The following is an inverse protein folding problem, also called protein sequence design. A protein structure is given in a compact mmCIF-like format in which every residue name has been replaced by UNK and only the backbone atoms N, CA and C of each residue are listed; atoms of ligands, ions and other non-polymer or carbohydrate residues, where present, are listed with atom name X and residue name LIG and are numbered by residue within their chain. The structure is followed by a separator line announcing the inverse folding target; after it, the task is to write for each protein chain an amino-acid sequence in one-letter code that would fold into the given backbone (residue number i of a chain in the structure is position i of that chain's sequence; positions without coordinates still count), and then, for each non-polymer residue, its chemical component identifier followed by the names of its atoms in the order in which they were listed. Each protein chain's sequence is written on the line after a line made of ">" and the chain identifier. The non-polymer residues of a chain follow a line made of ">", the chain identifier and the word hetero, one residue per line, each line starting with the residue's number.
data_IF_568832600047
#
_entry.id   IF_568832600047
#
_cell.length_a   1.000
_cell.length_b   1.000
_cell.length_c   1.000
_cell.angle_alpha   90.00
_cell.angle_beta   90.00
_cell.angle_gamma   90.00
#
_symmetry.space_group_name_H-M   'P 1'
#
loop_
_entity.id
_entity.type
_entity.pdbx_description
1 polymer ?
#
# COMPACT_ATOMS: atom_id res chain seq x y z
N UNK A 1 4.29 59.00 63.70
CA UNK A 1 4.09 59.08 62.15
C UNK A 1 3.95 57.88 60.85
N UNK A 2 3.07 57.13 60.67
CA UNK A 2 2.55 56.16 59.43
C UNK A 2 3.87 55.49 58.74
N UNK A 3 3.62 54.08 57.84
CA UNK A 3 2.71 54.33 57.29
C UNK A 3 2.65 52.41 57.25
N UNK A 4 1.51 51.98 57.08
CA UNK A 4 1.26 50.48 56.97
C UNK A 4 2.06 50.27 54.99
N UNK A 5 1.10 48.68 55.26
CA UNK A 5 1.49 47.74 53.41
C UNK A 5 2.50 46.71 54.07
N UNK A 6 2.37 45.31 53.43
CA UNK A 6 0.96 44.67 53.11
C UNK A 6 1.69 43.35 53.10
N UNK A 7 0.42 42.13 53.32
CA UNK A 7 0.99 41.12 53.12
C UNK A 7 1.72 40.47 51.45
N UNK A 8 2.29 40.02 51.37
CA UNK A 8 1.90 39.16 50.02
C UNK A 8 2.60 37.90 50.17
N UNK A 9 0.72 36.88 50.15
CA UNK A 9 1.47 35.24 50.06
C UNK A 9 2.58 34.70 49.07
N UNK A 10 3.08 33.73 49.23
CA UNK A 10 4.01 33.48 48.38
C UNK A 10 2.68 32.16 47.94
N UNK A 11 2.24 32.12 46.82
CA UNK A 11 1.62 31.49 45.87
C UNK A 11 2.50 30.27 45.58
N UNK A 12 2.42 28.98 45.94
CA UNK A 12 2.70 27.91 45.12
C UNK A 12 2.11 27.67 44.02
N UNK A 13 3.04 27.22 42.76
CA UNK A 13 2.56 27.09 41.77
C UNK A 13 1.72 25.93 41.60
N UNK A 14 0.27 25.65 40.82
CA UNK A 14 -0.68 25.27 40.72
C UNK A 14 0.13 23.80 40.21
N UNK A 15 0.24 22.55 41.08
CA UNK A 15 0.69 21.34 40.44
C UNK A 15 -0.34 21.18 39.15
N UNK A 16 0.04 21.04 37.73
CA UNK A 16 -0.73 20.89 36.58
C UNK A 16 -0.64 18.94 36.67
N UNK A 17 -1.95 18.45 37.31
CA UNK A 17 -2.11 17.36 37.36
C UNK A 17 -2.40 16.67 35.73
N UNK A 18 -1.85 16.43 35.08
CA UNK A 18 -1.58 15.95 33.79
C UNK A 18 -2.73 14.65 33.84
N UNK A 19 -3.94 14.87 33.29
CA UNK A 19 -4.54 13.53 33.32
C UNK A 19 -4.44 12.28 32.83
N UNK A 20 -4.26 11.42 34.00
CA UNK A 20 -3.81 10.10 34.07
C UNK A 20 -4.20 9.34 32.53
N UNK A 21 -5.65 10.12 32.05
CA UNK A 21 -6.62 9.52 31.44
C UNK A 21 -5.68 9.89 29.80
N UNK A 22 -4.86 10.78 29.31
CA UNK A 22 -4.35 11.15 28.41
C UNK A 22 -2.88 10.05 28.15
N UNK A 23 -2.17 9.04 29.10
CA UNK A 23 -1.01 8.59 29.06
C UNK A 23 -1.50 6.81 28.87
N UNK A 24 -2.95 6.44 28.98
CA UNK A 24 -3.85 5.20 28.91
C UNK A 24 -3.84 5.21 27.56
N UNK A 25 -4.58 6.53 27.06
CA UNK A 25 -4.70 6.33 25.54
C UNK A 25 -3.77 6.54 24.51
N UNK A 26 -2.10 6.90 24.88
CA UNK A 26 -1.32 6.76 24.46
C UNK A 26 -0.39 5.36 24.07
N UNK A 27 -0.73 4.87 25.38
CA UNK A 27 -0.08 3.37 25.50
C UNK A 27 -1.18 2.19 24.88
N UNK A 28 -2.60 2.59 24.52
CA UNK A 28 -3.06 1.91 23.99
C UNK A 28 -2.99 1.97 22.12
N UNK A 29 -2.88 3.67 21.64
CA UNK A 29 -2.15 3.70 20.34
C UNK A 29 -0.60 2.64 20.09
N UNK A 30 0.30 3.26 20.99
CA UNK A 30 1.22 2.59 20.97
C UNK A 30 1.46 0.78 21.15
N UNK A 31 0.59 0.45 21.63
CA UNK A 31 0.19 -0.99 21.77
C UNK A 31 -0.12 -1.63 20.61
N UNK A 32 -1.45 -0.66 20.20
CA UNK A 32 -1.87 -1.03 18.65
C UNK A 32 -0.88 -1.42 17.72
N UNK A 33 0.24 -0.11 17.81
CA UNK A 33 1.34 0.01 16.68
C UNK A 33 1.93 -1.25 16.84
N UNK A 34 2.30 -1.96 18.24
CA UNK A 34 3.51 -3.01 18.14
C UNK A 34 2.77 -4.22 17.39
N UNK A 35 1.35 -4.49 16.52
CA UNK A 35 1.26 -5.73 16.22
C UNK A 35 1.63 -5.70 14.72
N UNK A 36 2.14 -4.30 13.98
CA UNK A 36 2.56 -4.28 12.83
C UNK A 36 2.98 -6.03 12.30
N UNK A 37 2.33 -6.64 12.13
CA UNK A 37 3.19 -7.87 11.23
C UNK A 37 3.95 -7.44 10.21
N UNK A 38 4.98 -8.09 9.90
CA UNK A 38 5.58 -8.14 8.85
C UNK A 38 5.39 -9.14 8.11
N UNK A 39 4.43 -8.61 7.16
CA UNK A 39 3.68 -9.94 6.07
C UNK A 39 5.31 -9.84 5.14
N UNK A 40 5.26 -10.99 4.58
CA UNK A 40 6.36 -11.65 3.80
C UNK A 40 5.68 -11.26 2.33
N UNK A 41 5.74 -10.48 1.66
CA UNK A 41 4.75 -9.72 0.32
C UNK A 41 5.91 -10.20 -1.00
N UNK A 42 5.00 -10.37 -1.74
CA UNK A 42 5.34 -10.88 -2.57
C UNK A 42 5.50 -9.69 -3.68
N UNK A 43 6.13 -9.94 -4.66
CA UNK A 43 6.24 -8.68 -5.72
C UNK A 43 6.02 -9.00 -7.65
N UNK A 44 5.00 -8.28 -8.22
CA UNK A 44 5.43 -8.70 -9.58
C UNK A 44 5.52 -7.93 -10.53
N UNK A 45 6.31 -7.67 -11.40
CA UNK A 45 6.51 -6.05 -12.24
C UNK A 45 5.70 -6.74 -13.21
N UNK A 46 5.29 -6.11 -13.95
CA UNK A 46 4.34 -5.73 -15.04
C UNK A 46 5.03 -4.68 -15.78
N UNK A 47 5.30 -5.92 -17.38
CA UNK A 47 5.32 -4.51 -18.45
C UNK A 47 4.75 -4.62 -19.67
N UNK A 48 4.30 -3.90 -20.17
CA UNK A 48 3.60 -4.06 -21.75
C UNK A 48 4.02 -2.73 -22.72
N UNK A 49 3.46 -3.15 -24.29
CA UNK A 49 3.38 -2.33 -25.12
C UNK A 49 2.31 -0.82 -24.98
N UNK A 50 2.73 0.05 -25.25
CA UNK A 50 1.87 1.11 -24.79
C UNK A 50 0.77 0.94 -26.49
N UNK A 51 -0.20 1.47 -26.44
CA UNK A 51 -0.91 1.37 -28.13
C UNK A 51 -0.44 2.35 -28.34
N UNK A 52 -0.69 2.40 -30.18
CA UNK A 52 -0.06 3.31 -31.50
C UNK A 52 -0.81 4.85 -31.32
N UNK A 53 -2.16 4.33 -30.70
CA UNK A 53 -2.80 5.36 -30.55
C UNK A 53 -2.47 6.38 -29.74
N UNK A 54 -3.39 7.71 -29.79
CA UNK A 54 -3.34 8.70 -28.11
C UNK A 54 -3.82 8.23 -26.99
N UNK A 55 -2.97 8.36 -26.19
CA UNK A 55 -3.41 7.68 -24.33
C UNK A 55 -3.14 8.52 -23.04
N UNK A 56 -3.96 8.62 -22.40
CA UNK A 56 -3.48 9.69 -21.46
C UNK A 56 -2.55 9.10 -20.08
N UNK A 57 -2.92 7.75 -20.30
CA UNK A 57 -2.05 6.59 -18.92
C UNK A 57 -2.67 5.15 -19.31
N UNK A 58 -2.54 4.50 -18.04
CA UNK A 58 -2.71 2.66 -18.02
C UNK A 58 -3.76 3.37 -16.39
N UNK A 59 -3.70 1.93 -16.13
CA UNK A 59 -4.64 1.76 -15.17
C UNK A 59 -4.69 -0.77 -14.94
N UNK A 60 -3.83 -0.80 -13.75
CA UNK A 60 -3.42 -2.02 -13.98
C UNK A 60 -4.70 -2.52 -13.15
N UNK A 61 -5.15 -3.55 -13.25
CA UNK A 61 -6.02 -4.22 -12.83
C UNK A 61 -5.58 -5.66 -12.41
N UNK A 62 -5.61 -6.28 -10.86
CA UNK A 62 -5.65 -7.76 -10.66
C UNK A 62 -6.43 -8.00 -9.75
N UNK A 63 -6.50 -9.50 -9.51
CA UNK A 63 -7.24 -9.71 -8.58
C UNK A 63 -6.98 -11.71 -8.45
N UNK A 64 -7.77 -12.04 -7.66
CA UNK A 64 -7.18 -13.93 -6.92
C UNK A 64 -8.27 -14.69 -7.96
N UNK A 65 -8.54 -14.17 -8.65
CA UNK A 65 -10.20 -15.17 -9.58
C UNK A 65 -9.66 -14.50 -10.94
N UNK A 66 -9.44 -15.53 -11.78
CA UNK A 66 -9.69 -14.96 -13.26
C UNK A 66 -11.01 -14.20 -13.80
N UNK A 67 -11.16 -12.86 -14.38
CA UNK A 67 -11.40 -12.20 -15.05
C UNK A 67 -12.39 -11.52 -13.52
N UNK A 68 -12.12 -11.74 -12.63
CA UNK A 68 -12.06 -10.80 -11.65
C UNK A 68 -11.60 -9.99 -10.95
N UNK A 69 -11.44 -8.50 -11.18
CA UNK A 69 -10.28 -7.41 -10.41
C UNK A 69 -10.82 -6.96 -9.29
N UNK A 70 -10.18 -6.96 -7.76
CA UNK A 70 -10.70 -6.52 -6.93
C UNK A 70 -10.15 -4.99 -6.53
N UNK A 71 -8.72 -5.12 -7.47
CA UNK A 71 -7.72 -3.88 -6.85
C UNK A 71 -7.36 -3.28 -8.41
N UNK A 72 -7.32 -1.98 -8.14
CA UNK A 72 -7.15 -1.26 -9.61
C UNK A 72 -5.96 -0.07 -9.18
N UNK A 73 -5.00 0.07 -9.98
CA UNK A 73 -4.38 0.97 -9.52
C UNK A 73 -4.22 1.87 -10.96
N UNK A 74 -4.19 3.06 -10.56
CA UNK A 74 -4.08 3.89 -12.22
C UNK A 74 -2.07 3.89 -11.51
N UNK A 75 -1.58 4.18 -12.75
CA UNK A 75 0.20 3.63 -13.28
C UNK A 75 0.64 4.90 -13.95
N UNK A 76 -0.34 6.32 -14.21
CA UNK A 76 0.24 6.98 -15.77
C UNK A 76 0.35 6.43 -16.77
N UNK A 77 0.83 7.58 -17.53
CA UNK A 77 1.62 6.59 -18.93
C UNK A 77 3.28 5.87 -18.24
N UNK A 78 3.52 4.91 -17.41
CA UNK A 78 4.05 4.20 -17.07
C UNK A 78 3.89 3.14 -17.91
N UNK A 79 4.46 2.48 -18.62
CA UNK A 79 4.74 1.19 -19.38
C UNK A 79 5.19 0.04 -18.45
N UNK A 80 5.86 -0.15 -17.35
CA UNK A 80 5.99 -0.87 -16.68
C UNK A 80 5.96 -0.32 -15.26
N UNK A 81 5.08 -1.25 -14.26
CA UNK A 81 4.49 -1.36 -13.15
C UNK A 81 5.20 -2.89 -12.20
N UNK A 82 5.08 -2.27 -11.07
CA UNK A 82 5.89 -3.52 -9.85
C UNK A 82 4.54 -3.23 -8.44
N UNK A 83 3.72 -4.50 -8.91
CA UNK A 83 2.65 -4.62 -7.93
C UNK A 83 3.56 -4.84 -6.59
N UNK A 84 3.26 -4.46 -4.89
CA UNK A 84 3.96 -5.08 -4.00
C UNK A 84 2.62 -5.73 -2.86
N UNK A 85 3.05 -5.87 -1.78
CA UNK A 85 1.89 -6.29 -0.97
C UNK A 85 1.97 -7.25 -1.04
N UNK A 86 1.47 -8.68 -2.33
CA UNK A 86 0.93 -9.50 -2.34
C UNK A 86 1.22 -11.01 -1.83
N UNK A 87 -0.04 -11.77 -1.46
CA UNK A 87 0.26 -12.78 -0.87
C UNK A 87 0.75 -14.12 -1.12
N UNK A 88 2.42 -14.39 -0.93
CA UNK A 88 2.53 -15.56 -1.27
C UNK A 88 1.94 -17.23 -1.34
N UNK A 89 2.10 -17.71 -2.45
CA UNK A 89 1.26 -19.31 -2.48
C UNK A 89 -0.11 -18.74 -3.29
N UNK A 90 -0.60 -17.63 -3.30
CA UNK A 90 -1.31 -17.07 -4.02
C UNK A 90 -1.37 -16.73 -5.14
N UNK A 91 -2.32 -17.22 -6.48
CA UNK A 91 -2.04 -17.06 -7.85
C UNK A 91 -3.01 -15.87 -7.91
N UNK A 92 -2.01 -14.75 -8.65
CA UNK A 92 -3.04 -13.58 -9.05
C UNK A 92 -3.11 -13.65 -11.05
N UNK A 93 -4.33 -12.60 -11.12
CA UNK A 93 -4.33 -12.18 -12.26
C UNK A 93 -4.31 -11.23 -12.57
N UNK A 94 -3.63 -10.52 -13.65
CA UNK A 94 -3.18 -9.04 -14.00
C UNK A 94 -3.73 -8.61 -15.12
N UNK A 95 -4.39 -7.72 -15.42
CA UNK A 95 -4.59 -7.25 -16.89
C UNK A 95 -4.43 -5.62 -17.15
N UNK A 96 -4.54 -4.85 -17.99
CA UNK A 96 -4.00 -3.94 -18.19
C UNK A 96 -4.95 -3.14 -18.94
N UNK A 97 -5.41 -1.53 -18.84
CA UNK A 97 -6.63 -1.03 -19.24
C UNK A 97 -5.82 0.33 -19.58
N UNK A 98 -5.96 0.96 -21.04
CA UNK A 98 -5.74 1.95 -20.88
C UNK A 98 -6.17 2.90 -21.09
N UNK A 99 -6.21 4.48 -20.35
CA UNK A 99 -7.18 5.91 -20.55
C UNK A 99 -7.03 6.82 -21.37
N UNK A 100 -7.68 7.79 -21.98
CA UNK A 100 -7.77 8.64 -22.85
C UNK A 100 -7.03 9.70 -21.54
N UNK A 101 -6.88 10.81 -22.91
CA UNK A 101 -5.99 12.33 -21.73
C UNK A 101 -7.09 12.97 -20.85
N UNK A 102 -8.20 12.60 -21.21
CA UNK A 102 -9.68 13.37 -20.25
C UNK A 102 -9.80 12.10 -19.21
N UNK A 103 -9.34 11.04 -19.15
CA UNK A 103 -10.09 10.09 -18.64
C UNK A 103 -11.39 9.73 -18.54
N UNK A 104 -12.10 10.29 -19.67
CA UNK A 104 -13.66 10.23 -19.92
C UNK A 104 -13.73 8.41 -20.83
N UNK A 105 -12.67 7.99 -21.60
CA UNK A 105 -13.12 7.02 -22.37
C UNK A 105 -11.61 5.97 -21.66
N UNK A 106 -11.65 4.66 -21.67
CA UNK A 106 -11.20 3.46 -21.10
C UNK A 106 -11.42 2.49 -22.23
N UNK A 107 -9.68 2.00 -22.77
CA UNK A 107 -10.10 0.35 -23.62
C UNK A 107 -10.44 -0.60 -22.70
N UNK A 108 -10.92 -1.71 -23.76
CA UNK A 108 -11.00 -2.98 -23.17
C UNK A 108 -9.73 -3.33 -22.69
N UNK A 109 -9.58 -4.42 -21.50
CA UNK A 109 -8.47 -4.80 -20.82
C UNK A 109 -7.90 -5.72 -22.37
N UNK A 110 -6.70 -6.05 -21.63
CA UNK A 110 -5.48 -6.38 -22.43
C UNK A 110 -5.50 -8.06 -22.01
N UNK A 111 -4.78 -8.50 -22.65
CA UNK A 111 -5.17 -9.97 -22.44
C UNK A 111 -4.48 -10.43 -20.84
N UNK A 112 -5.28 -11.61 -20.33
CA UNK A 112 -4.80 -11.66 -18.48
C UNK A 112 -4.00 -12.35 -18.67
N UNK A 113 -2.37 -12.09 -17.83
CA UNK A 113 -1.40 -12.91 -17.08
C UNK A 113 -1.92 -13.27 -16.27
N UNK A 114 -1.66 -14.99 -15.57
CA UNK A 114 -1.32 -15.61 -14.44
C UNK A 114 -0.10 -15.55 -13.98
N UNK A 115 0.36 -14.74 -12.17
CA UNK A 115 1.18 -15.66 -11.59
C UNK A 115 1.02 -15.96 -10.67
N UNK A 116 1.69 -17.45 -9.92
CA UNK A 116 1.52 -17.64 -8.37
C UNK A 116 2.57 -17.37 -8.05
N UNK A 117 2.77 -16.68 -6.61
CA UNK A 117 3.76 -16.04 -5.75
C UNK A 117 4.24 -17.39 -5.09
N UNK A 118 5.74 -17.70 -5.07
CA UNK A 118 6.46 -18.67 -4.69
C UNK A 118 6.24 -18.23 -3.09
N UNK A 119 5.58 -19.59 -2.06
CA UNK A 119 5.45 -18.95 -0.71
C UNK A 119 6.79 -19.18 -0.10
N UNK A 120 7.58 -18.58 0.98
CA UNK A 120 8.80 -17.85 1.40
C UNK A 120 9.76 -18.46 1.63
N UNK A 121 9.80 -19.72 1.22
CA UNK A 121 10.46 -21.60 1.61
C UNK A 121 10.79 -22.04 0.38
N UNK A 122 11.44 -21.22 -0.67
CA UNK A 122 11.43 -21.83 -2.26
C UNK A 122 12.91 -22.27 -2.35
N UNK A 123 13.20 -23.54 -2.41
CA UNK A 123 13.69 -24.87 -2.81
C UNK A 123 13.94 -24.02 -4.35
N UNK A 124 14.93 -24.42 -5.16
CA UNK A 124 15.05 -23.75 -6.32
C UNK A 124 13.68 -24.42 -7.43
N UNK A 125 13.33 -23.74 -8.02
CA UNK A 125 11.65 -24.49 -8.68
C UNK A 125 12.93 -25.51 -9.98
N UNK A 126 12.29 -25.58 -10.76
CA UNK A 126 12.95 -26.83 -11.72
C UNK A 126 12.63 -26.04 -12.84
N UNK A 127 13.76 -26.02 -13.97
CA UNK A 127 13.69 -24.63 -15.05
C UNK A 127 12.46 -25.28 -15.79
N UNK A 128 11.47 -24.84 -16.03
CA UNK A 128 10.51 -24.78 -17.11
C UNK A 128 10.80 -24.00 -18.37
N UNK A 129 10.66 -24.89 -19.41
CA UNK A 129 11.19 -25.05 -20.70
C UNK A 129 12.59 -25.61 -20.94
N UNK A 130 12.96 -26.62 -21.13
CA UNK A 130 14.06 -27.30 -21.60
C UNK A 130 13.60 -27.66 -23.03
N UNK A 131 14.04 -26.54 -24.06
CA UNK A 131 13.42 -26.82 -25.45
C UNK A 131 15.29 -27.60 -25.99
N UNK A 132 15.12 -29.01 -26.63
CA UNK A 132 15.77 -29.29 -27.40
C UNK A 132 15.66 -28.73 -29.35
N UNK A 133 17.07 -28.34 -29.22
CA UNK A 133 17.27 -27.80 -30.94
C UNK A 133 17.73 -28.86 -31.71
#
# INVERSE_FOLDING_TARGET
>A
MLHNQGFSRITFPRTHSFPFALSALWTVVVFLCLFSSNALAGEVTLAWNPPSAEYGGFIVAYGTSSGSYTETQDVGAQAMYTVTSLNPGQTYYFAVKAYDRARKIESPFSNQVSVTLPIGNARPAPPKDVKVY
#
